data_IF_687184687251
#
_entry.id   IF_687184687251
#
_cell.length_a   1.000
_cell.length_b   1.000
_cell.length_c   1.000
_cell.angle_alpha   90.00
_cell.angle_beta   90.00
_cell.angle_gamma   90.00
#
_symmetry.space_group_name_H-M   'P 1'
#
loop_
_entity.id
_entity.type
_entity.pdbx_description
1 polymer ?
#
# COMPACT_ATOMS: atom_id res chain seq x y z
N UNK A 1 31.09 15.01 -4.62
CA UNK A 1 30.27 14.03 -4.53
C UNK A 1 30.01 14.61 -3.41
N UNK A 2 28.40 14.95 -2.91
CA UNK A 2 27.54 15.34 -2.12
C UNK A 2 28.01 14.77 -0.89
N UNK A 3 27.69 15.57 0.61
CA UNK A 3 27.86 14.74 1.53
C UNK A 3 26.61 15.40 2.49
N UNK A 4 25.36 15.88 2.29
CA UNK A 4 24.56 15.93 2.61
C UNK A 4 23.57 15.27 1.84
N UNK A 5 22.58 14.88 2.46
CA UNK A 5 21.42 14.52 1.54
C UNK A 5 19.78 14.58 2.33
N UNK A 6 19.21 14.87 1.83
CA UNK A 6 17.73 15.04 1.88
C UNK A 6 16.59 14.10 1.11
N UNK A 7 16.14 13.61 2.23
CA UNK A 7 15.04 12.24 0.92
C UNK A 7 14.05 12.72 2.21
N UNK A 8 12.64 13.07 1.40
CA UNK A 8 11.44 12.76 1.93
C UNK A 8 10.50 12.36 1.16
N UNK A 9 9.45 12.25 1.80
CA UNK A 9 7.92 11.65 1.23
C UNK A 9 7.41 10.85 1.51
N UNK A 10 6.05 10.25 0.96
CA UNK A 10 5.30 9.66 1.80
C UNK A 10 5.26 7.80 1.48
N UNK A 11 6.14 7.49 0.46
CA UNK A 11 6.25 6.42 0.00
C UNK A 11 7.64 5.74 0.75
N UNK A 12 7.49 5.16 1.82
CA UNK A 12 8.66 4.43 2.82
C UNK A 12 9.37 3.35 1.66
N UNK A 13 8.80 2.72 1.26
CA UNK A 13 9.85 2.04 0.55
C UNK A 13 11.07 2.25 -0.75
N UNK A 14 10.77 3.48 -1.32
CA UNK A 14 11.54 4.38 -1.81
C UNK A 14 12.56 5.26 -0.76
N UNK A 15 11.92 5.75 0.47
CA UNK A 15 12.63 6.41 1.30
C UNK A 15 14.05 5.28 1.76
N UNK A 16 13.61 4.26 2.42
CA UNK A 16 14.64 3.34 2.80
C UNK A 16 15.07 2.67 1.68
N UNK A 17 14.64 2.49 -0.02
CA UNK A 17 15.62 2.13 -1.24
C UNK A 17 17.63 3.35 -1.19
N UNK A 18 16.74 4.74 -0.92
CA UNK A 18 17.48 5.54 -1.23
C UNK A 18 18.66 5.60 0.15
N UNK A 19 18.01 5.84 1.22
CA UNK A 19 19.00 5.28 2.50
C UNK A 19 19.82 3.91 2.23
N UNK A 20 19.42 3.03 1.93
CA UNK A 20 20.05 2.13 1.81
C UNK A 20 20.89 2.31 0.40
N UNK A 21 20.69 2.26 -0.62
CA UNK A 21 21.77 2.86 -1.32
C UNK A 21 22.95 3.67 -1.37
N UNK A 22 22.58 4.76 -0.33
CA UNK A 22 23.71 5.40 -0.21
C UNK A 22 24.63 4.78 1.00
N UNK A 23 23.78 3.68 1.75
CA UNK A 23 24.67 3.27 2.81
C UNK A 23 25.34 2.19 2.30
N UNK A 24 25.21 1.72 0.98
CA UNK A 24 25.91 0.45 0.41
C UNK A 24 27.07 1.20 -1.08
N UNK A 25 27.01 2.80 -0.67
CA UNK A 25 28.18 3.24 -1.56
C UNK A 25 28.85 3.70 -0.95
N UNK A 26 29.08 3.38 0.97
CA UNK A 26 29.71 4.26 2.03
C UNK A 26 30.14 3.19 2.57
N UNK A 27 30.24 1.61 2.62
CA UNK A 27 30.65 0.39 3.00
C UNK A 27 31.22 0.41 4.52
N UNK A 28 32.52 1.31 4.07
CA UNK A 28 33.58 1.48 5.27
C UNK A 28 33.33 2.75 5.90
N UNK A 29 32.13 3.84 6.02
CA UNK A 29 32.17 4.59 7.11
C UNK A 29 31.04 3.89 8.16
N UNK A 30 30.94 4.40 9.25
CA UNK A 30 30.48 3.66 10.11
C UNK A 30 29.16 4.68 10.19
N UNK A 31 28.40 3.69 10.66
CA UNK A 31 26.67 3.97 10.52
C UNK A 31 26.08 4.66 12.07
N UNK A 32 25.28 5.80 12.12
CA UNK A 32 25.08 6.46 12.99
C UNK A 32 23.73 6.94 12.71
N UNK A 33 22.65 6.33 13.73
CA UNK A 33 21.22 6.73 13.35
C UNK A 33 20.83 7.26 14.50
N UNK A 34 19.59 8.34 14.52
CA UNK A 34 19.17 9.27 14.97
C UNK A 34 17.42 10.05 14.88
N UNK A 35 16.97 9.38 15.94
CA UNK A 35 15.43 9.71 15.71
C UNK A 35 15.26 11.59 16.01
N UNK A 36 14.93 12.22 15.26
CA UNK A 36 14.69 14.10 15.42
C UNK A 36 13.59 13.80 15.75
N UNK A 37 12.67 13.36 16.31
CA UNK A 37 11.80 13.30 17.32
C UNK A 37 12.34 13.39 19.13
N UNK A 38 13.15 12.92 19.07
CA UNK A 38 13.63 12.36 20.74
C UNK A 38 15.18 12.90 20.78
N UNK A 39 15.91 13.63 19.72
CA UNK A 39 16.82 13.75 19.88
C UNK A 39 17.76 15.43 19.23
N UNK A 40 17.88 16.12 19.53
CA UNK A 40 18.46 17.75 19.23
C UNK A 40 19.19 17.45 17.76
N UNK A 41 19.16 17.96 16.63
CA UNK A 41 19.91 17.85 15.41
C UNK A 41 21.15 18.53 15.76
N UNK A 42 21.64 19.23 16.79
CA UNK A 42 23.21 19.35 16.84
C UNK A 42 23.95 18.31 17.52
N UNK A 43 23.32 17.33 18.16
CA UNK A 43 23.66 16.03 18.43
C UNK A 43 24.86 15.46 16.88
N UNK A 44 23.99 15.02 15.95
CA UNK A 44 23.94 14.99 14.73
C UNK A 44 24.91 15.63 13.65
N UNK A 45 25.16 17.04 14.04
CA UNK A 45 25.97 18.00 13.79
C UNK A 45 27.34 18.01 14.01
N UNK A 46 27.33 17.57 15.44
CA UNK A 46 28.78 17.73 16.35
C UNK A 46 29.09 15.99 15.50
N UNK A 47 28.37 15.32 15.65
CA UNK A 47 28.93 13.35 15.16
C UNK A 47 29.25 13.61 13.63
N UNK A 48 28.60 14.35 12.83
CA UNK A 48 29.13 14.17 11.36
C UNK A 48 30.77 15.31 11.26
N UNK A 49 30.69 16.33 12.04
CA UNK A 49 31.71 17.20 12.08
C UNK A 49 32.95 16.99 12.80
N UNK A 50 32.95 15.69 13.99
CA UNK A 50 34.37 15.14 14.52
C UNK A 50 34.98 14.49 13.30
N UNK A 51 36.43 15.30 13.39
CA UNK A 51 37.64 14.75 12.84
C UNK A 51 38.18 13.89 13.50
N UNK A 52 38.08 12.40 13.30
CA UNK A 52 38.74 11.77 14.17
C UNK A 52 40.43 11.18 13.17
N UNK A 53 41.69 11.60 14.18
CA UNK A 53 42.77 10.79 13.51
C UNK A 53 42.85 9.34 13.30
N UNK A 54 41.70 9.04 14.03
CA UNK A 54 42.10 7.02 13.68
C UNK A 54 40.54 6.27 13.79
N UNK A 55 39.57 7.16 13.27
CA UNK A 55 38.15 6.37 13.04
C UNK A 55 37.99 6.80 11.28
N UNK A 56 37.16 6.07 11.10
CA UNK A 56 36.17 5.48 10.17
C UNK A 56 35.40 7.20 9.66
N UNK A 57 35.53 7.54 8.86
CA UNK A 57 34.29 8.71 7.97
C UNK A 57 32.73 8.04 8.62
N UNK A 58 31.66 9.12 8.58
CA UNK A 58 31.01 8.38 9.39
C UNK A 58 28.93 8.57 8.37
N UNK A 59 28.25 8.18 8.26
CA UNK A 59 26.95 8.29 7.78
C UNK A 59 26.14 8.39 8.87
N UNK A 60 25.99 9.63 9.28
CA UNK A 60 24.60 9.99 10.58
C UNK A 60 23.26 10.11 9.81
N UNK A 61 22.44 9.19 10.01
CA UNK A 61 21.03 9.73 9.24
C UNK A 61 20.22 9.82 10.48
N UNK A 62 19.13 10.94 10.18
CA UNK A 62 18.52 11.68 10.53
C UNK A 62 17.12 11.62 10.43
N UNK A 63 15.85 10.34 10.77
CA UNK A 63 15.24 9.85 10.88
C UNK A 63 14.13 11.37 11.47
N UNK A 64 12.88 11.37 10.76
CA UNK A 64 11.69 11.71 11.06
C UNK A 64 12.13 13.27 11.70
N UNK A 65 12.96 14.14 10.68
CA UNK A 65 13.63 15.32 10.31
C UNK A 65 12.43 16.46 10.21
N UNK A 66 11.12 16.30 11.07
CA UNK A 66 9.53 16.87 10.86
C UNK A 66 9.61 18.21 11.19
N UNK A 67 11.40 18.74 11.79
CA UNK A 67 11.76 20.01 11.76
C UNK A 67 11.82 21.04 10.29
N UNK A 68 11.57 20.19 9.42
CA UNK A 68 11.91 20.68 8.00
C UNK A 68 10.23 20.99 7.31
N UNK A 69 9.20 20.44 8.17
CA UNK A 69 7.86 20.59 7.85
C UNK A 69 7.21 21.74 8.21
N UNK A 70 6.19 21.59 8.11
CA UNK A 70 4.63 22.90 8.83
C UNK A 70 4.31 22.02 10.12
N UNK A 71 4.98 20.77 10.36
CA UNK A 71 4.65 20.32 11.53
C UNK A 71 5.23 20.63 12.84
N UNK A 72 4.70 20.88 13.72
CA UNK A 72 5.10 20.81 15.20
C UNK A 72 6.10 20.37 16.19
N UNK A 73 7.07 20.50 16.17
CA UNK A 73 7.84 19.55 16.90
C UNK A 73 8.19 20.10 18.00
N UNK A 74 8.23 18.83 19.15
CA UNK A 74 8.28 19.27 20.80
C UNK A 74 9.95 19.79 20.97
N UNK A 75 10.77 19.55 20.12
CA UNK A 75 11.72 19.61 20.58
C UNK A 75 12.71 20.93 19.37
N UNK A 76 13.14 22.00 20.25
CA UNK A 76 13.52 23.57 19.72
C UNK A 76 15.16 23.10 18.83
N UNK A 77 14.91 22.60 18.06
CA UNK A 77 16.39 22.15 17.12
C UNK A 77 17.75 22.92 16.73
N UNK A 78 18.64 23.16 17.16
CA UNK A 78 19.44 23.74 16.91
C UNK A 78 19.93 24.17 15.16
N UNK A 79 19.23 24.92 14.85
CA UNK A 79 18.98 24.92 13.30
C UNK A 79 20.36 25.62 12.62
N UNK A 80 20.78 26.54 13.37
CA UNK A 80 21.82 27.37 13.08
C UNK A 80 23.20 26.55 13.08
N UNK A 81 23.62 25.87 13.64
CA UNK A 81 24.63 24.50 13.56
C UNK A 81 23.81 23.66 12.68
N UNK A 82 22.95 23.35 11.89
CA UNK A 82 22.82 22.78 10.57
C UNK A 82 22.98 23.50 9.22
N UNK A 83 22.59 24.58 9.60
CA UNK A 83 22.74 25.57 8.56
C UNK A 83 24.21 25.83 8.25
N UNK A 84 24.95 25.82 9.35
CA UNK A 84 26.78 26.03 9.33
C UNK A 84 27.52 24.91 8.38
N UNK A 85 26.74 23.69 8.81
CA UNK A 85 27.53 21.92 8.47
C UNK A 85 26.71 22.49 7.12
N UNK A 86 25.90 22.29 6.97
CA UNK A 86 25.50 22.79 5.54
C UNK A 86 26.14 22.83 3.90
N UNK A 87 26.33 24.40 4.55
CA UNK A 87 27.03 25.18 3.92
C UNK A 87 28.43 24.60 3.40
N UNK A 88 29.40 24.16 4.42
CA UNK A 88 30.75 23.54 4.91
C UNK A 88 30.63 21.98 5.71
N UNK A 89 30.66 21.21 4.23
CA UNK A 89 30.34 20.03 5.44
C UNK A 89 31.78 19.11 5.23
N UNK A 90 31.89 18.45 6.43
CA UNK A 90 32.82 17.24 6.87
C UNK A 90 33.40 16.80 5.59
N UNK A 91 34.21 14.97 5.77
CA UNK A 91 34.51 14.40 4.91
C UNK A 91 33.07 13.58 5.40
N UNK A 92 32.52 13.19 6.36
CA UNK A 92 31.61 12.39 6.71
C UNK A 92 29.75 12.98 6.18
N UNK A 93 28.94 12.35 6.24
CA UNK A 93 28.00 12.27 5.32
C UNK A 93 26.41 13.03 6.71
N UNK A 94 25.78 13.33 5.93
CA UNK A 94 24.57 13.61 6.57
C UNK A 94 23.57 13.78 5.76
N UNK A 95 23.00 12.54 6.21
CA UNK A 95 21.45 12.46 5.72
C UNK A 95 20.30 12.68 6.60
N UNK A 96 19.12 13.29 6.39
CA UNK A 96 17.90 14.01 6.54
C UNK A 96 16.91 13.40 6.06
N UNK A 97 16.19 12.55 6.82
CA UNK A 97 14.83 11.50 6.14
C UNK A 97 13.68 12.55 7.07
N UNK A 98 12.90 12.41 6.00
CA UNK A 98 11.38 13.37 6.41
C UNK A 98 10.09 12.41 5.70
N UNK A 99 9.66 11.43 6.52
CA UNK A 99 8.11 11.32 6.18
C UNK A 99 7.30 12.27 6.26
N UNK A 100 6.82 12.80 4.99
CA UNK A 100 6.02 13.87 4.51
C UNK A 100 5.88 13.91 3.34
N UNK A 101 5.01 14.37 2.76
CA UNK A 101 4.81 14.58 1.44
C UNK A 101 5.12 15.93 1.16
N UNK A 102 5.35 17.23 1.66
CA UNK A 102 5.87 18.49 1.67
C UNK A 102 6.59 19.06 2.88
N UNK A 103 7.69 19.56 2.42
CA UNK A 103 8.57 20.62 3.35
C UNK A 103 8.13 22.43 3.19
N UNK A 104 8.35 22.50 4.33
CA UNK A 104 8.16 24.23 4.86
C UNK A 104 9.12 24.91 4.04
N UNK A 105 8.81 25.27 2.68
CA UNK A 105 10.36 26.48 1.40
C UNK A 105 9.75 27.60 2.20
N UNK A 106 9.28 27.84 3.47
CA UNK A 106 9.39 29.36 3.67
C UNK A 106 10.84 29.90 4.59
N UNK A 107 10.85 28.22 5.20
CA UNK A 107 11.95 28.23 6.44
C UNK A 107 13.83 28.27 5.32
N UNK A 108 14.37 28.79 6.07
CA UNK A 108 15.98 29.25 5.68
C UNK A 108 16.61 28.08 5.32
N UNK A 109 16.72 27.10 6.12
CA UNK A 109 16.93 25.77 6.43
C UNK A 109 16.97 24.46 5.13
N UNK A 110 15.23 24.86 4.53
CA UNK A 110 14.97 24.07 3.50
C UNK A 110 15.10 24.85 2.17
N UNK A 111 15.75 25.61 1.90
CA UNK A 111 16.01 26.35 0.70
C UNK A 111 17.54 26.19 0.92
N UNK A 112 18.59 26.09 2.04
CA UNK A 112 20.08 25.70 2.33
C UNK A 112 20.34 24.63 2.13
N UNK A 113 19.29 23.60 2.17
CA UNK A 113 19.66 21.84 2.11
C UNK A 113 19.25 21.93 0.34
N UNK A 114 17.98 22.79 -0.37
CA UNK A 114 17.63 22.72 -1.74
C UNK A 114 18.97 22.98 -2.60
N UNK A 115 19.38 23.93 -1.57
CA UNK A 115 20.58 24.48 -2.62
C UNK A 115 21.71 23.55 -3.03
N UNK A 116 21.96 23.34 -1.47
CA UNK A 116 23.68 22.20 -1.47
C UNK A 116 23.84 21.14 -1.35
N UNK A 117 22.57 20.33 -0.78
CA UNK A 117 21.87 18.94 -0.35
C UNK A 117 21.78 18.30 -1.50
N UNK A 118 21.71 16.58 -1.99
CA UNK A 118 21.05 15.84 -2.71
C UNK A 118 20.10 15.79 -2.23
N UNK A 119 18.81 16.31 -3.14
CA UNK A 119 17.35 16.10 -2.84
C UNK A 119 16.82 14.89 -3.03
N UNK A 120 16.04 13.95 -2.57
CA UNK A 120 15.65 13.10 -3.34
C UNK A 120 13.81 13.09 -2.83
N UNK A 121 12.96 13.09 -3.39
CA UNK A 121 11.41 12.81 -3.44
C UNK A 121 10.76 11.91 -4.01
N UNK A 122 10.06 11.00 -2.69
CA UNK A 122 10.08 9.53 -2.46
C UNK A 122 8.30 9.42 -2.30
N UNK A 123 7.67 9.99 -3.57
CA UNK A 123 6.19 10.22 -3.19
C UNK A 123 5.49 8.90 -3.79
N UNK A 124 4.38 8.60 -3.31
CA UNK A 124 4.02 7.55 -3.45
C UNK A 124 3.30 7.09 -4.93
N UNK A 125 3.50 5.67 -5.32
CA UNK A 125 3.34 6.20 -7.12
C UNK A 125 1.64 5.19 -7.46
N UNK A 126 0.99 6.40 -7.92
CA UNK A 126 -0.55 6.00 -8.51
C UNK A 126 -0.53 5.47 -10.06
N UNK A 127 -1.72 4.76 -9.77
CA UNK A 127 -2.45 4.53 -11.17
C UNK A 127 -0.87 4.03 -12.02
N UNK A 128 -1.07 4.58 -13.42
CA UNK A 128 0.15 4.53 -14.39
C UNK A 128 1.13 4.42 -13.85
N UNK A 129 2.03 5.26 -12.73
CA UNK A 129 3.04 5.44 -12.00
C UNK A 129 3.64 3.72 -11.89
N UNK A 130 2.48 3.43 -10.67
CA UNK A 130 2.35 1.84 -10.23
C UNK A 130 3.24 0.93 -11.49
N UNK A 131 1.94 0.99 -12.32
CA UNK A 131 2.41 -0.28 -13.60
C UNK A 131 3.33 -0.03 -14.11
N UNK A 132 3.89 1.56 -14.50
CA UNK A 132 5.30 1.12 -14.99
C UNK A 132 6.52 0.96 -14.13
N UNK A 133 6.22 1.18 -13.01
CA UNK A 133 7.48 0.78 -11.93
C UNK A 133 7.34 -0.77 -11.78
N UNK A 134 6.01 -1.32 -11.96
CA UNK A 134 6.18 -2.87 -12.09
C UNK A 134 6.59 -3.62 -13.38
N UNK A 135 6.40 -2.82 -14.94
CA UNK A 135 6.68 -3.38 -15.83
C UNK A 135 8.55 -3.14 -15.55
N UNK A 136 8.92 -2.02 -15.28
CA UNK A 136 10.62 -1.96 -15.70
C UNK A 136 11.02 -2.55 -14.29
N UNK A 137 10.27 -3.01 -12.95
CA UNK A 137 11.19 -3.89 -12.44
C UNK A 137 11.16 -5.00 -12.90
N UNK A 138 10.26 -5.85 -13.56
CA UNK A 138 9.79 -6.94 -14.43
C UNK A 138 11.49 -6.97 -15.62
N UNK A 139 11.51 -5.89 -16.40
CA UNK A 139 12.36 -5.78 -17.87
C UNK A 139 13.55 -5.76 -16.59
N UNK A 140 14.45 -4.73 -16.02
CA UNK A 140 15.47 -4.48 -15.00
C UNK A 140 15.82 -6.04 -14.37
N UNK A 141 14.72 -7.10 -14.36
CA UNK A 141 15.23 -8.68 -14.23
C UNK A 141 15.22 -9.24 -15.18
N UNK A 142 14.99 -8.93 -16.70
CA UNK A 142 15.17 -10.06 -17.85
C UNK A 142 13.51 -10.75 -17.93
N UNK A 143 12.64 -9.97 -17.59
CA UNK A 143 10.99 -10.65 -17.49
C UNK A 143 10.27 -9.45 -18.37
N UNK A 144 9.12 -9.95 -18.90
CA UNK A 144 7.95 -9.78 -19.34
C UNK A 144 7.07 -10.45 -18.43
N UNK A 145 5.48 -9.41 -18.52
CA UNK A 145 4.56 -9.27 -17.59
C UNK A 145 3.41 -8.66 -18.71
N UNK A 146 2.51 -9.66 -18.61
CA UNK A 146 1.44 -9.32 -19.92
C UNK A 146 0.02 -8.24 -19.42
N UNK A 147 -0.22 -7.29 -19.69
CA UNK A 147 -1.16 -6.30 -19.21
C UNK A 147 -2.57 -6.88 -18.51
N UNK A 148 -2.85 -8.13 -19.12
CA UNK A 148 -3.81 -8.71 -17.65
C UNK A 148 -3.43 -9.12 -16.88
N UNK A 149 -2.15 -9.42 -17.02
CA UNK A 149 -1.49 -10.11 -15.24
C UNK A 149 -1.20 -9.21 -14.86
N UNK A 150 -0.47 -8.09 -15.45
CA UNK A 150 0.00 -6.81 -14.50
C UNK A 150 -1.32 -6.11 -14.10
N UNK A 151 -2.20 -6.42 -14.53
CA UNK A 151 -3.69 -5.23 -14.31
C UNK A 151 -4.19 -6.40 -12.49
N UNK A 152 -4.07 -7.77 -13.13
CA UNK A 152 -4.68 -8.72 -11.90
C UNK A 152 -3.46 -8.61 -10.82
N UNK A 153 -2.07 -8.43 -11.05
CA UNK A 153 -0.99 -8.51 -9.75
C UNK A 153 -1.20 -7.01 -8.90
N UNK A 154 -1.77 -5.56 -9.90
CA UNK A 154 -2.02 -4.76 -8.62
C UNK A 154 -3.36 -5.06 -7.90
N UNK A 155 -4.29 -5.63 -8.56
CA UNK A 155 -5.46 -6.09 -8.05
C UNK A 155 -5.19 -6.36 -6.70
N UNK A 156 -4.61 -7.27 -6.66
CA UNK A 156 -4.29 -8.77 -5.63
C UNK A 156 -3.53 -8.10 -4.83
N UNK A 157 -2.50 -7.09 -4.55
CA UNK A 157 -1.27 -6.16 -3.89
C UNK A 157 -1.56 -4.63 -3.28
N UNK A 158 -2.85 -4.70 -4.14
CA UNK A 158 -2.96 -2.94 -3.91
C UNK A 158 -1.78 -2.12 -4.29
N UNK A 159 -1.15 -1.39 -3.68
CA UNK A 159 -0.17 -0.23 -3.69
C UNK A 159 1.03 -0.21 -2.83
N UNK A 160 1.36 -1.51 -1.87
CA UNK A 160 2.19 -1.70 -1.18
C UNK A 160 3.34 -2.39 -1.76
N UNK A 161 4.64 -0.94 -1.93
CA UNK A 161 5.49 -1.85 -2.59
C UNK A 161 6.73 -3.00 -2.36
N UNK A 162 6.81 -2.83 -0.87
CA UNK A 162 7.33 -3.95 -0.53
C UNK A 162 6.37 -5.61 -0.35
N UNK A 163 5.34 -5.30 -0.29
CA UNK A 163 4.62 -6.51 -0.85
C UNK A 163 4.58 -6.79 -2.33
N UNK A 164 4.42 -5.53 -3.64
CA UNK A 164 4.85 -5.74 -4.75
C UNK A 164 6.33 -7.18 -4.90
N UNK A 165 7.67 -5.83 -4.08
CA UNK A 165 8.17 -6.52 -4.73
C UNK A 165 8.83 -7.80 -4.27
N UNK A 166 8.58 -8.04 -3.22
CA UNK A 166 8.64 -9.55 -2.23
C UNK A 166 7.64 -10.76 -3.22
N UNK A 167 6.12 -10.29 -3.53
CA UNK A 167 5.91 -11.21 -4.66
C UNK A 167 6.55 -10.71 -6.51
N UNK A 168 6.71 -10.40 -6.41
CA UNK A 168 7.80 -10.23 -8.05
C UNK A 168 8.80 -11.02 -7.91
N UNK A 169 9.45 -10.91 -6.76
CA UNK A 169 10.93 -11.73 -6.85
C UNK A 169 10.67 -13.39 -6.92
N UNK A 170 9.51 -13.74 -5.68
CA UNK A 170 9.22 -15.18 -6.29
C UNK A 170 8.37 -15.26 -7.20
N UNK A 171 7.98 -14.31 -8.16
CA UNK A 171 7.51 -14.96 -9.48
C UNK A 171 8.84 -15.00 -10.40
N UNK A 172 9.59 -14.16 -10.06
CA UNK A 172 11.17 -13.97 -10.82
C UNK A 172 11.56 -15.71 -10.52
N UNK A 173 11.72 -16.12 -9.16
CA UNK A 173 12.11 -17.50 -8.77
C UNK A 173 11.33 -18.88 -9.38
N UNK A 174 10.21 -18.30 -9.44
CA UNK A 174 9.06 -19.48 -10.19
C UNK A 174 9.05 -19.39 -11.81
N UNK A 175 9.60 -18.46 -12.73
CA UNK A 175 9.55 -18.41 -13.93
C UNK A 175 11.41 -18.90 -14.47
N UNK A 176 12.11 -19.36 -14.07
CA UNK A 176 13.32 -19.60 -14.02
C UNK A 176 13.31 -19.76 -15.54
N UNK A 177 13.10 -20.80 -16.56
CA UNK A 177 12.82 -20.79 -17.87
C UNK A 177 12.28 -20.38 -18.41
N UNK A 178 11.02 -19.46 -18.06
CA UNK A 178 9.72 -19.12 -19.15
C UNK A 178 9.94 -17.49 -18.48
N UNK A 179 10.60 -15.90 -19.27
CA UNK A 179 10.28 -15.17 -18.99
C UNK A 179 9.03 -14.42 -19.17
N UNK A 180 7.77 -14.70 -19.37
CA UNK A 180 6.87 -14.24 -19.57
C UNK A 180 5.94 -14.32 -19.12
N UNK A 181 5.83 -13.23 -17.77
CA UNK A 181 4.45 -13.63 -16.38
C UNK A 181 3.34 -13.65 -17.26
N UNK A 182 2.57 -14.76 -17.19
CA UNK A 182 0.92 -14.69 -17.56
C UNK A 182 0.03 -14.52 -16.30
N UNK A 183 -1.22 -14.07 -16.33
CA UNK A 183 -2.19 -14.46 -15.31
C UNK A 183 -2.35 -16.04 -14.83
N UNK A 184 -1.80 -16.87 -15.55
CA UNK A 184 -1.67 -18.33 -14.23
C UNK A 184 -0.74 -18.33 -13.57
N UNK A 185 0.41 -17.53 -13.57
CA UNK A 185 1.25 -17.84 -12.93
C UNK A 185 1.10 -17.02 -11.89
N UNK A 186 0.44 -15.91 -11.99
CA UNK A 186 -0.41 -14.65 -10.73
C UNK A 186 -0.78 -15.61 -10.34
N UNK A 187 -1.57 -16.20 -10.57
CA UNK A 187 -2.43 -17.29 -9.34
C UNK A 187 -2.28 -18.51 -8.81
N UNK A 188 -1.19 -18.98 -8.85
CA UNK A 188 -0.05 -19.88 -8.68
C UNK A 188 0.82 -19.34 -7.57
N UNK A 189 1.91 -18.32 -7.58
CA UNK A 189 2.74 -17.68 -6.98
C UNK A 189 2.24 -16.19 -5.45
N UNK A 190 1.65 -15.46 -6.56
CA UNK A 190 0.94 -14.76 -5.87
C UNK A 190 -0.03 -15.02 -4.67
N UNK A 191 0.68 -14.59 -3.12
CA UNK A 191 -0.36 -15.03 -2.11
C UNK A 191 -1.45 -14.41 -2.19
N UNK A 192 -2.91 -15.53 -2.07
CA UNK A 192 -3.61 -14.60 -1.98
C UNK A 192 -4.49 -13.18 -0.92
N UNK A 193 -4.23 -12.26 -1.10
CA UNK A 193 -4.77 -11.53 0.06
C UNK A 193 -6.46 -11.56 0.48
N UNK A 194 -6.75 -11.11 1.71
CA UNK A 194 -8.07 -11.14 2.19
C UNK A 194 -9.11 -10.87 0.89
N UNK A 195 -8.57 -9.40 0.39
CA UNK A 195 -9.39 -9.08 -0.51
C UNK A 195 -9.65 -9.90 -1.68
N UNK A 196 -8.96 -10.97 -2.26
CA UNK A 196 -9.25 -11.57 -3.16
C UNK A 196 -10.17 -12.99 -3.06
N UNK A 197 -10.08 -13.70 -1.72
CA UNK A 197 -10.42 -14.35 -1.02
C UNK A 197 -12.04 -13.79 -0.83
N UNK A 198 -12.09 -12.53 -0.76
CA UNK A 198 -13.74 -11.95 -0.54
C UNK A 198 -14.31 -11.74 -1.79
N UNK A 199 -13.72 -11.63 -3.03
CA UNK A 199 -14.24 -11.66 -4.57
C UNK A 199 -14.34 -12.47 -4.36
N UNK A 200 -13.90 -13.60 -4.41
CA UNK A 200 -14.32 -15.11 -4.66
C UNK A 200 -15.46 -15.64 -3.81
N UNK A 201 -15.57 -15.09 -2.83
CA UNK A 201 -16.68 -15.24 -1.58
C UNK A 201 -17.84 -14.45 -2.23
N UNK A 202 -17.79 -13.43 -2.68
CA UNK A 202 -18.47 -12.81 -3.37
C UNK A 202 -19.38 -13.25 -4.11
N UNK A 203 -18.52 -13.76 -5.32
CA UNK A 203 -18.56 -14.36 -6.75
C UNK A 203 -19.58 -15.53 -6.41
N UNK A 204 -18.78 -16.21 -5.63
CA UNK A 204 -19.67 -17.64 -5.31
C UNK A 204 -20.82 -17.39 -4.36
N UNK A 205 -21.29 -16.32 -3.75
CA UNK A 205 -22.45 -16.02 -2.95
C UNK A 205 -23.57 -15.92 -3.98
N UNK A 206 -23.11 -14.53 -5.30
CA UNK A 206 -24.16 -13.81 -5.92
C UNK A 206 -23.96 -15.23 -7.24
N UNK A 207 -23.29 -16.20 -7.81
CA UNK A 207 -23.77 -17.41 -8.35
C UNK A 207 -24.46 -18.65 -7.38
N UNK A 208 -24.44 -18.71 -6.39
CA UNK A 208 -25.20 -19.31 -5.56
C UNK A 208 -24.84 -20.77 -5.57
N UNK A 209 -23.42 -20.97 -5.06
CA UNK A 209 -22.54 -21.82 -5.09
C UNK A 209 -22.14 -22.33 -3.87
N UNK A 210 -23.09 -22.41 -3.09
CA UNK A 210 -23.23 -22.94 -1.17
C UNK A 210 -21.77 -23.73 -1.11
N UNK A 211 -21.39 -24.84 -1.87
CA UNK A 211 -20.52 -25.30 -1.26
C UNK A 211 -18.74 -24.65 -1.26
N UNK A 212 -19.36 -23.79 -2.37
CA UNK A 212 -17.81 -22.86 -2.70
C UNK A 212 -17.84 -21.61 -1.75
N UNK A 213 -18.90 -21.31 -1.27
CA UNK A 213 -19.09 -20.02 -0.35
C UNK A 213 -18.66 -20.58 0.85
N UNK A 214 -19.05 -21.54 1.43
CA UNK A 214 -18.65 -21.86 2.19
C UNK A 214 -17.38 -22.43 2.58
N UNK A 215 -16.63 -23.09 1.35
CA UNK A 215 -14.96 -23.56 1.72
C UNK A 215 -14.34 -22.23 1.62
N UNK A 216 -14.55 -21.36 1.34
CA UNK A 216 -14.10 -19.89 1.08
C UNK A 216 -14.12 -19.22 2.30
N UNK A 217 -15.28 -19.38 3.11
CA UNK A 217 -15.63 -19.22 4.23
C UNK A 217 -14.71 -19.78 5.25
N UNK A 218 -15.00 -21.32 5.24
CA UNK A 218 -13.64 -21.71 6.19
C UNK A 218 -12.49 -21.25 6.06
N UNK A 219 -11.81 -21.33 4.61
CA UNK A 219 -10.33 -20.85 4.25
C UNK A 219 -9.78 -19.58 4.93
N UNK A 220 -11.01 -18.84 4.97
CA UNK A 220 -10.89 -17.22 5.56
C UNK A 220 -10.93 -17.35 7.28
N UNK A 221 -11.65 -18.16 7.72
CA UNK A 221 -11.70 -18.26 8.84
C UNK A 221 -10.11 -19.02 9.74
N UNK A 222 -9.97 -19.65 9.05
CA UNK A 222 -8.24 -20.38 9.26
C UNK A 222 -7.01 -19.84 9.39
N UNK A 223 -7.36 -18.44 8.07
CA UNK A 223 -6.67 -17.37 8.01
C UNK A 223 -6.72 -16.14 8.99
N UNK A 224 -7.50 -17.19 10.37
CA UNK A 224 -7.88 -16.10 11.57
C UNK A 224 -8.20 -15.02 11.22
N UNK A 225 -9.22 -14.18 10.33
CA UNK A 225 -10.29 -13.28 10.03
C UNK A 225 -11.36 -13.68 11.03
N UNK A 226 -11.62 -12.23 11.58
CA UNK A 226 -12.96 -12.00 12.25
C UNK A 226 -14.36 -12.14 11.22
N UNK A 227 -15.41 -12.84 11.48
CA UNK A 227 -16.73 -12.67 10.86
C UNK A 227 -16.84 -10.85 10.94
N UNK A 228 -16.72 -10.23 11.98
CA UNK A 228 -17.02 -9.05 11.92
C UNK A 228 -16.52 -8.10 11.27
N UNK A 229 -15.22 -8.22 10.73
CA UNK A 229 -14.59 -7.37 9.84
C UNK A 229 -14.57 -8.44 8.36
N UNK A 230 -15.18 -9.59 8.06
CA UNK A 230 -15.44 -9.69 7.00
C UNK A 230 -16.49 -9.30 6.64
N UNK A 231 -18.05 -8.94 7.84
CA UNK A 231 -19.18 -8.36 7.19
C UNK A 231 -18.95 -7.05 6.75
N UNK A 232 -17.61 -6.10 7.42
CA UNK A 232 -17.62 -5.06 6.73
C UNK A 232 -16.76 -5.19 5.69
N UNK A 233 -16.18 -5.91 5.17
CA UNK A 233 -15.06 -6.12 3.94
C UNK A 233 -16.65 -6.33 2.66
N UNK A 234 -17.37 -7.56 3.65
CA UNK A 234 -18.47 -8.13 2.54
C UNK A 234 -19.29 -6.66 2.04
N UNK A 235 -19.88 -5.67 3.11
CA UNK A 235 -20.86 -4.47 2.93
C UNK A 235 -19.74 -3.31 1.93
N UNK A 236 -18.34 -3.26 2.30
CA UNK A 236 -17.84 -2.43 1.24
C UNK A 236 -18.06 -2.79 -0.19
N UNK A 237 -17.66 -3.86 -0.53
CA UNK A 237 -17.91 -4.92 -1.75
C UNK A 237 -19.13 -5.07 -2.48
N UNK A 238 -19.97 -4.88 -1.65
CA UNK A 238 -21.34 -4.87 -2.33
C UNK A 238 -21.95 -3.15 -2.48
N UNK A 239 -21.68 -3.03 -1.94
CA UNK A 239 -21.50 -0.46 -2.06
C UNK A 239 -20.52 -0.75 -3.35
N UNK A 240 -19.43 -0.98 -3.97
CA UNK A 240 -19.08 -1.07 -4.46
C UNK A 240 -19.74 -1.13 -5.86
N UNK A 241 -19.89 -2.68 -5.88
CA UNK A 241 -20.92 -3.06 -6.94
C UNK A 241 -22.09 -2.63 -7.32
N UNK A 242 -23.15 -1.63 -6.16
CA UNK A 242 -24.12 -1.20 -6.23
C UNK A 242 -24.12 0.28 -6.73
N UNK A 243 -22.63 1.32 -6.35
CA UNK A 243 -22.12 2.34 -6.57
C UNK A 243 -21.93 2.59 -8.33
N UNK A 244 -20.66 1.27 -8.53
CA UNK A 244 -20.64 0.94 -9.92
C UNK A 244 -21.81 0.92 -11.04
N UNK A 245 -22.34 -0.02 -10.58
CA UNK A 245 -23.80 0.36 -11.48
C UNK A 245 -24.53 0.89 -11.60
N UNK A 246 -25.22 1.51 -10.52
CA UNK A 246 -25.61 3.07 -10.73
C UNK A 246 -25.05 4.07 -11.64
N UNK A 247 -23.94 3.88 -11.44
CA UNK A 247 -23.03 4.87 -12.40
C UNK A 247 -23.27 4.47 -13.66
N UNK A 248 -22.64 3.54 -14.21
CA UNK A 248 -23.14 3.29 -15.35
C UNK A 248 -24.42 3.58 -16.10
N UNK A 249 -25.68 2.91 -15.49
CA UNK A 249 -27.03 3.38 -15.54
C UNK A 249 -26.79 5.09 -16.28
N UNK A 250 -26.40 5.85 -14.84
CA UNK A 250 -26.47 7.14 -15.27
C UNK A 250 -25.53 7.94 -16.62
N UNK A 251 -24.81 6.86 -17.08
CA UNK A 251 -24.18 7.33 -18.65
C UNK A 251 -22.75 7.47 -17.92
N UNK A 252 -22.10 7.51 -16.99
CA UNK A 252 -20.61 7.25 -16.49
C UNK A 252 -19.51 6.14 -17.33
N UNK A 253 -18.51 6.63 -18.25
CA UNK A 253 -17.60 5.15 -18.31
C UNK A 253 -16.77 4.51 -17.28
N UNK A 254 -15.88 3.81 -17.48
CA UNK A 254 -15.34 2.70 -16.76
C UNK A 254 -13.82 3.59 -16.00
N UNK A 255 -13.48 4.59 -16.95
CA UNK A 255 -12.33 5.58 -15.90
C UNK A 255 -13.32 6.73 -15.74
N UNK A 256 -13.79 7.39 -15.99
CA UNK A 256 -14.81 8.24 -14.98
C UNK A 256 -15.33 7.76 -14.02
N UNK A 257 -16.10 6.73 -13.50
CA UNK A 257 -16.06 5.97 -12.29
C UNK A 257 -14.73 5.56 -11.36
N UNK A 258 -13.83 5.13 -11.81
CA UNK A 258 -12.74 4.96 -10.97
C UNK A 258 -12.17 5.97 -10.76
N UNK A 259 -12.12 7.59 -11.37
CA UNK A 259 -12.02 8.61 -10.88
C UNK A 259 -12.74 9.24 -9.47
N UNK A 260 -13.68 9.03 -10.04
CA UNK A 260 -15.33 9.29 -8.96
C UNK A 260 -14.39 8.58 -7.78
N UNK A 261 -14.78 7.27 -8.02
CA UNK A 261 -14.64 6.27 -6.96
C UNK A 261 -13.04 6.37 -6.10
N UNK A 262 -12.19 6.73 -6.52
CA UNK A 262 -10.59 6.90 -6.46
C UNK A 262 -10.57 5.31 -6.48
N UNK A 263 -10.54 4.56 -7.01
CA UNK A 263 -10.33 3.37 -7.24
C UNK A 263 -9.75 2.48 -8.67
N UNK A 264 -9.10 1.88 -8.60
CA UNK A 264 -8.16 0.88 -10.18
C UNK A 264 -9.35 0.87 -10.80
N UNK A 265 -9.08 1.16 -12.59
CA UNK A 265 -10.46 1.14 -13.39
C UNK A 265 -10.94 -0.55 -13.48
N UNK A 266 -9.50 -1.24 -13.42
CA UNK A 266 -9.86 -2.93 -13.43
C UNK A 266 -10.51 -3.35 -12.07
N UNK A 267 -10.97 -2.69 -11.13
CA UNK A 267 -11.34 -2.80 -10.13
C UNK A 267 -13.48 -2.18 -10.42
N UNK A 268 -13.79 -1.67 -11.05
CA UNK A 268 -14.77 -1.09 -11.88
C UNK A 268 -15.33 -2.11 -12.86
N UNK A 269 -14.46 -2.49 -13.68
CA UNK A 269 -14.88 -3.92 -14.73
C UNK A 269 -15.25 -4.86 -13.80
N UNK A 270 -14.73 -5.44 -12.62
CA UNK A 270 -14.76 -6.42 -12.00
C UNK A 270 -16.22 -6.35 -11.29
N UNK A 271 -16.35 -4.94 -10.69
CA UNK A 271 -17.67 -4.77 -10.03
C UNK A 271 -19.12 -4.80 -11.23
N UNK A 272 -18.09 -4.34 -12.20
CA UNK A 272 -19.46 -4.60 -13.39
C UNK A 272 -19.38 -5.55 -13.67
N UNK A 273 -19.04 -6.43 -13.69
CA UNK A 273 -18.87 -7.80 -13.87
C UNK A 273 -19.63 -9.43 -13.22
N UNK A 274 -20.06 -8.66 -11.94
CA UNK A 274 -20.89 -9.54 -10.98
C UNK A 274 -22.00 -9.56 -11.69
N UNK A 275 -22.68 -10.92 -11.65
CA UNK A 275 -23.96 -11.20 -11.94
C UNK A 275 -25.22 -10.48 -11.58
N UNK A 276 -25.23 -9.81 -10.78
CA UNK A 276 -26.24 -8.74 -9.84
C UNK A 276 -26.51 -7.72 -10.50
N UNK A 277 -27.83 -6.92 -9.99
CA UNK A 277 -27.96 -5.31 -10.28
C UNK A 277 -27.67 -4.77 -9.25
N UNK A 278 -27.63 -3.32 -9.24
CA UNK A 278 -27.83 -2.28 -8.19
C UNK A 278 -28.62 -2.53 -7.17
N UNK A 279 -30.01 -3.01 -7.63
CA UNK A 279 -30.84 -3.37 -6.14
C UNK A 279 -30.89 -4.61 -5.92
N UNK A 280 -30.30 -5.26 -6.27
CA UNK A 280 -29.45 -7.19 -5.36
C UNK A 280 -28.81 -6.49 -4.78
N UNK A 281 -27.65 -6.01 -4.90
CA UNK A 281 -26.38 -5.57 -4.35
C UNK A 281 -26.89 -4.27 -2.94
N UNK A 282 -28.22 -3.63 -2.97
CA UNK A 282 -28.60 -3.37 -1.96
C UNK A 282 -29.13 -4.04 -0.92
N UNK A 283 -29.73 -5.10 -1.59
CA UNK A 283 -30.34 -6.02 -0.82
C UNK A 283 -29.65 -6.95 -0.20
N UNK A 284 -28.23 -7.38 -0.60
CA UNK A 284 -27.06 -8.12 0.57
C UNK A 284 -26.93 -7.04 1.14
N UNK A 285 -26.53 -5.73 1.06
CA UNK A 285 -25.96 -4.12 2.40
C UNK A 285 -27.22 -4.46 3.53
N UNK A 286 -28.26 -4.88 2.92
CA UNK A 286 -29.67 -4.08 4.06
C UNK A 286 -29.09 -5.89 4.88
N UNK A 287 -29.45 -7.01 4.08
CA UNK A 287 -28.77 -8.22 4.67
C UNK A 287 -28.16 -8.10 5.99
N UNK A 288 -26.76 -7.68 5.05
CA UNK A 288 -25.36 -7.61 5.80
C UNK A 288 -25.63 -6.49 7.09
N UNK A 289 -26.44 -5.39 7.18
CA UNK A 289 -26.34 -4.56 8.12
C UNK A 289 -27.22 -4.88 9.16
N UNK A 290 -28.43 -5.88 8.76
CA UNK A 290 -29.01 -6.41 9.91
C UNK A 290 -28.34 -7.70 10.75
N UNK A 291 -27.44 -8.40 10.33
CA UNK A 291 -26.48 -9.41 10.33
C UNK A 291 -25.42 -8.79 11.69
N UNK A 292 -24.81 -7.79 11.14
CA UNK A 292 -23.92 -7.05 12.25
C UNK A 292 -24.80 -6.26 13.36
N UNK A 293 -25.98 -5.71 13.11
CA UNK A 293 -27.06 -5.55 14.14
C UNK A 293 -26.67 -6.78 15.26
N UNK A 294 -27.90 -7.52 14.73
CA UNK A 294 -28.04 -9.06 15.44
C UNK A 294 -27.04 -9.24 16.28
N UNK A 295 -25.56 -9.72 15.62
CA UNK A 295 -24.71 -9.73 16.46
C UNK A 295 -24.03 -8.83 17.16
N UNK A 296 -23.89 -7.31 16.68
CA UNK A 296 -23.58 -6.60 18.47
C UNK A 296 -24.35 -6.61 19.13
N UNK A 297 -25.68 -6.58 18.99
CA UNK A 297 -26.59 -6.78 20.15
C UNK A 297 -26.92 -7.98 21.32
N UNK A 298 -26.28 -8.91 20.44
CA UNK A 298 -26.05 -10.22 21.37
C UNK A 298 -27.33 -11.32 20.75
N UNK A 299 -27.69 -10.62 19.70
CA UNK A 299 -29.03 -11.42 19.40
C UNK A 299 -28.65 -12.95 18.80
N UNK A 300 -27.61 -12.93 17.98
CA UNK A 300 -27.16 -13.81 17.18
C UNK A 300 -25.43 -14.31 17.27
N UNK A 301 -25.17 -15.33 17.75
CA UNK A 301 -23.52 -15.82 17.50
C UNK A 301 -23.08 -15.21 16.28
N UNK A 302 -22.13 -15.03 16.15
CA UNK A 302 -21.08 -14.30 14.92
C UNK A 302 -21.12 -15.13 13.71
N UNK A 303 -20.69 -16.50 14.29
CA UNK A 303 -20.59 -17.63 13.39
C UNK A 303 -21.56 -17.96 12.80
N UNK A 304 -22.46 -18.29 13.89
CA UNK A 304 -23.55 -18.85 13.28
C UNK A 304 -24.58 -18.20 11.91
N UNK A 305 -24.25 -16.87 12.59
CA UNK A 305 -25.34 -15.69 11.56
C UNK A 305 -24.47 -15.47 10.22
N UNK A 306 -23.27 -15.65 10.10
CA UNK A 306 -22.50 -15.77 8.76
C UNK A 306 -22.76 -16.53 8.02
N UNK A 307 -23.06 -18.06 8.58
CA UNK A 307 -23.13 -19.17 8.03
C UNK A 307 -24.73 -19.06 7.94
N UNK A 308 -25.75 -18.58 8.45
CA UNK A 308 -27.03 -18.22 7.91
C UNK A 308 -27.22 -17.23 6.41
N UNK A 309 -26.45 -16.29 7.27
CA UNK A 309 -26.20 -15.39 6.04
C UNK A 309 -26.06 -15.95 4.27
N UNK A 310 -25.01 -16.60 4.44
CA UNK A 310 -24.32 -17.28 3.38
C UNK A 310 -25.34 -18.06 2.98
N UNK A 311 -26.21 -19.52 3.49
CA UNK A 311 -27.45 -19.51 3.25
C UNK A 311 -27.95 -19.52 2.69
N UNK A 312 -29.11 -18.40 3.23
CA UNK A 312 -30.40 -17.26 3.41
C UNK A 312 -30.25 -16.87 1.71
N UNK A 313 -28.76 -16.61 1.61
CA UNK A 313 -28.68 -15.50 -0.01
C UNK A 313 -28.72 -16.87 -0.95
N UNK A 314 -28.15 -18.24 -0.94
CA UNK A 314 -28.13 -18.94 -1.52
C UNK A 314 -29.37 -19.55 -2.26
N UNK A 315 -30.17 -19.56 -0.59
CA UNK A 315 -31.60 -20.70 -0.83
C UNK A 315 -32.97 -20.00 -0.96
N UNK A 316 -32.69 -18.17 -0.83
CA UNK A 316 -33.96 -17.25 -1.03
C UNK A 316 -34.65 -17.65 -2.20
N UNK A 317 -34.09 -18.03 -3.05
CA UNK A 317 -34.47 -18.22 -4.65
C UNK A 317 -35.66 -19.37 -4.58
N UNK A 318 -34.73 -20.58 -4.00
CA UNK A 318 -35.51 -21.90 -4.32
C UNK A 318 -37.28 -21.86 -3.46
N UNK A 319 -37.10 -21.12 -2.33
CA UNK A 319 -38.56 -20.69 -1.57
C UNK A 319 -39.87 -20.07 -2.52
N UNK A 320 -39.34 -19.12 -3.64
CA UNK A 320 -40.46 -18.17 -4.31
C UNK A 320 -40.34 -18.54 -5.73
N UNK A 321 -39.88 -19.63 -6.04
CA UNK A 321 -39.81 -20.39 -7.08
C UNK A 321 -40.71 -21.60 -7.17
N UNK A 322 -41.09 -22.40 -6.01
CA UNK A 322 -42.15 -23.28 -5.72
C UNK A 322 -43.65 -22.40 -5.31
N UNK A 323 -43.98 -21.67 -5.94
CA UNK A 323 -45.41 -21.35 -5.48
C UNK A 323 -45.99 -20.82 -7.10
#
# INVERSE_FOLDING_TARGET
MNKVYLIYGNEKYFIDEQVNKIVSEYKEYDLINYDMCETNINKAVEEVSMISLFSTDKIVICYNALFLTGIKCDIDHDIDSLLKFIVNPSTSILVLVVNSDSLDKRKKVVKELQKYAEVKECDKLKGNELLSFIKKRCVDNGYEINNDALNKFVLLLNDNLYVINSELDKLFIYKDDDKVISISDIDICTSRMLNDNIFDLVDAIVKKDINRSLALYDDLIILNEEEIKLIVILANQFRLIFQVKEMFKTGYNEFDIAKKLDIHPYRVKLANNVGIDGMQALKYLKELSKLDADIKTGVLDKRVGFLEFILNLTIWFYKNFIV
#
